data_IF_171255740626
#
_entry.id   IF_171255740626
#
_cell.length_a   1.000
_cell.length_b   1.000
_cell.length_c   1.000
_cell.angle_alpha   90.00
_cell.angle_beta   90.00
_cell.angle_gamma   90.00
#
_symmetry.space_group_name_H-M   'P 1'
#
loop_
_entity.id
_entity.type
_entity.pdbx_description
1 polymer ?
#
# COMPACT_ATOMS: atom_id res chain seq x y z
N UNK A 1 -21.84 3.55 1.32
CA UNK A 1 -21.38 4.48 2.10
C UNK A 1 -20.41 4.55 0.64
N UNK A 2 -19.86 5.65 0.43
CA UNK A 2 -18.31 5.94 -0.89
C UNK A 2 -17.26 5.68 -0.17
N UNK A 3 -16.46 3.96 -0.76
CA UNK A 3 -15.37 3.89 -0.25
C UNK A 3 -14.25 5.43 -0.58
N UNK A 4 -13.71 5.48 0.57
CA UNK A 4 -12.47 7.05 0.75
C UNK A 4 -11.41 5.80 0.51
N UNK A 5 -10.98 6.65 -0.36
CA UNK A 5 -9.37 5.74 -0.88
C UNK A 5 -7.86 7.70 0.10
N UNK A 6 -7.07 6.81 0.63
CA UNK A 6 -6.42 7.79 1.41
C UNK A 6 -4.94 7.97 0.93
N UNK A 7 -4.19 9.00 0.48
CA UNK A 7 -2.60 8.72 0.10
C UNK A 7 -1.82 8.36 1.37
N UNK A 8 -0.87 7.60 0.94
CA UNK A 8 0.07 7.10 1.89
C UNK A 8 1.29 6.81 1.06
N UNK A 9 2.74 7.58 1.41
CA UNK A 9 3.67 7.69 1.07
C UNK A 9 4.97 6.56 2.13
N UNK A 10 5.72 5.92 1.83
CA UNK A 10 6.17 4.86 2.77
C UNK A 10 7.78 4.65 2.38
N UNK A 11 8.49 5.52 2.81
CA UNK A 11 10.09 4.97 2.22
C UNK A 11 10.98 3.80 3.58
N UNK A 12 11.35 3.08 2.77
CA UNK A 12 11.99 1.88 2.93
C UNK A 12 13.18 1.26 2.70
N UNK A 13 14.46 1.17 3.36
CA UNK A 13 15.84 1.01 2.55
C UNK A 13 16.27 1.96 1.26
N UNK A 14 15.88 3.18 1.74
CA UNK A 14 16.35 4.15 -0.17
C UNK A 14 14.84 3.97 -0.81
N UNK A 15 14.04 3.41 -0.62
CA UNK A 15 13.03 3.61 -1.81
C UNK A 15 11.93 4.16 -1.04
N UNK A 16 11.40 4.44 -1.36
CA UNK A 16 9.53 4.87 -1.58
C UNK A 16 8.49 4.50 -2.36
N UNK A 17 7.78 4.18 -1.35
CA UNK A 17 6.58 3.37 -1.86
C UNK A 17 5.47 4.54 -1.52
N UNK A 18 4.39 5.16 -2.49
CA UNK A 18 3.64 6.41 -2.61
C UNK A 18 2.00 5.71 -3.24
N UNK A 19 1.00 5.47 -2.70
CA UNK A 19 0.03 4.91 -3.75
C UNK A 19 -1.49 5.25 -2.33
N UNK A 20 -2.20 4.43 -2.75
CA UNK A 20 -3.89 4.82 -1.94
C UNK A 20 -4.26 3.65 -1.49
N UNK A 21 -4.57 3.62 -0.34
CA UNK A 21 -5.60 2.45 0.79
C UNK A 21 -7.24 2.92 0.97
N UNK A 22 -7.79 2.28 1.60
CA UNK A 22 -9.01 2.59 2.27
C UNK A 22 -8.80 3.00 3.20
N UNK A 23 -9.77 3.86 3.63
CA UNK A 23 -9.52 4.60 5.19
C UNK A 23 -9.90 3.66 6.29
N UNK A 24 -10.44 2.58 6.01
CA UNK A 24 -10.45 1.26 7.14
C UNK A 24 -9.35 1.08 7.30
N UNK A 25 -8.45 0.72 5.76
CA UNK A 25 -7.37 0.26 6.03
C UNK A 25 -6.18 0.93 6.77
N UNK A 26 -5.90 2.34 6.24
CA UNK A 26 -5.45 3.16 7.04
C UNK A 26 -5.79 3.09 8.68
N UNK A 27 -6.87 3.47 9.25
CA UNK A 27 -7.04 2.85 10.58
C UNK A 27 -6.48 2.32 11.43
N UNK A 28 -6.42 0.83 10.39
CA UNK A 28 -5.94 -0.52 10.89
C UNK A 28 -4.43 -0.43 11.00
N UNK A 29 -3.66 0.25 9.74
CA UNK A 29 -2.41 0.59 9.79
C UNK A 29 -1.72 1.43 11.09
N UNK A 30 -2.71 2.80 11.12
CA UNK A 30 -2.79 3.68 12.37
C UNK A 30 -2.65 3.42 13.81
N UNK A 31 -3.64 1.97 13.88
CA UNK A 31 -3.65 1.80 15.19
C UNK A 31 -2.68 0.57 15.45
N UNK A 32 -1.22 0.54 14.75
CA UNK A 32 -0.53 -0.36 14.63
C UNK A 32 -0.76 -2.36 14.97
N UNK A 33 -1.82 -2.28 14.40
CA UNK A 33 -2.37 -3.90 13.95
C UNK A 33 -1.37 -4.21 12.82
N UNK A 34 -1.13 -5.93 13.37
CA UNK A 34 -0.93 -6.75 12.13
C UNK A 34 -2.30 -6.33 11.04
N UNK A 35 -2.06 -5.91 9.60
CA UNK A 35 -2.76 -6.18 8.73
C UNK A 35 -2.26 -6.43 7.08
N UNK A 36 -2.84 -7.00 6.81
CA UNK A 36 -2.67 -6.99 4.88
C UNK A 36 -3.41 -5.83 4.41
N UNK A 37 -3.36 -5.33 3.40
CA UNK A 37 -3.54 -3.97 2.42
C UNK A 37 -3.41 -4.14 1.90
N UNK A 38 -4.40 -3.89 0.56
CA UNK A 38 -4.03 -3.41 -1.01
C UNK A 38 -4.20 -1.90 -1.14
N UNK A 39 -2.72 -2.01 -1.81
CA UNK A 39 -2.22 -0.41 -2.08
C UNK A 39 -2.46 -0.47 -3.67
N UNK A 40 -3.32 0.59 -3.92
CA UNK A 40 -3.94 0.90 -5.07
C UNK A 40 -2.89 2.05 -6.00
N UNK A 41 -2.37 1.93 -7.01
CA UNK A 41 -2.12 3.03 -8.00
C UNK A 41 -0.46 3.47 -7.59
N UNK A 42 0.29 2.40 -7.15
CA UNK A 42 1.44 2.21 -6.67
C UNK A 42 2.49 3.03 -7.60
N UNK A 43 3.61 3.67 -6.86
CA UNK A 43 5.02 4.07 -7.08
C UNK A 43 5.61 3.59 -6.67
N UNK A 44 7.12 3.41 -7.03
CA UNK A 44 8.03 3.36 -6.55
C UNK A 44 8.89 3.73 -6.88
N UNK A 45 9.47 5.16 -6.15
CA UNK A 45 10.49 6.07 -6.68
C UNK A 45 10.03 6.64 -7.95
N UNK A 46 8.90 7.23 -8.11
CA UNK A 46 8.12 8.03 -9.42
C UNK A 46 7.87 6.54 -10.59
N UNK A 47 8.19 5.33 -10.64
CA UNK A 47 7.83 4.53 -11.46
C UNK A 47 6.36 3.94 -11.12
N UNK A 48 5.91 3.59 -12.16
CA UNK A 48 4.71 2.86 -11.62
C UNK A 48 4.68 1.62 -11.45
N UNK A 49 3.66 0.94 -10.52
CA UNK A 49 3.64 -0.68 -9.89
C UNK A 49 2.41 -1.00 -10.30
N UNK A 50 1.23 0.14 -9.47
CA UNK A 50 -0.36 -0.69 -10.56
C UNK A 50 -0.03 -0.94 -8.78
N UNK A 51 -0.76 -2.13 -8.82
CA UNK A 51 -1.33 -2.78 -7.29
C UNK A 51 -0.37 -3.54 -6.54
N UNK A 52 -0.19 -3.16 -5.25
CA UNK A 52 0.52 -4.22 -4.49
C UNK A 52 -0.50 -4.87 -3.21
N UNK A 53 0.13 -5.70 -2.35
CA UNK A 53 -0.51 -6.15 -1.34
C UNK A 53 0.13 -5.86 -0.30
N UNK A 54 0.37 -5.09 0.89
CA UNK A 54 1.41 -4.94 1.89
C UNK A 54 1.17 -5.58 3.15
N UNK A 55 2.07 -6.02 4.06
CA UNK A 55 1.75 -7.11 5.37
C UNK A 55 2.51 -5.34 6.05
N UNK A 56 1.56 -4.70 7.18
CA UNK A 56 1.58 -4.09 7.84
C UNK A 56 1.57 -4.02 9.41
N UNK A 57 2.87 -3.99 10.27
CA UNK A 57 3.21 -4.39 11.19
C UNK A 57 3.82 -3.41 12.40
N UNK A 58 2.49 -2.89 13.55
CA UNK A 58 2.92 -1.50 14.06
C UNK A 58 2.87 -0.02 13.51
N UNK A 59 1.79 -0.42 12.39
CA UNK A 59 2.42 0.88 11.74
C UNK A 59 3.14 0.91 10.80
N UNK A 60 4.23 0.14 10.13
CA UNK A 60 5.21 -0.56 9.29
C UNK A 60 5.02 -1.76 8.11
N UNK A 61 5.54 -0.95 7.05
CA UNK A 61 5.79 -1.96 5.55
C UNK A 61 6.62 -2.84 5.82
N UNK A 62 5.95 -4.29 6.67
CA UNK A 62 7.10 -5.51 6.56
C UNK A 62 7.42 -6.35 5.80
N UNK A 63 6.09 -6.16 4.57
CA UNK A 63 6.77 -7.50 3.05
C UNK A 63 5.63 -6.57 1.88
N UNK A 64 5.91 -6.79 1.23
CA UNK A 64 5.08 -6.56 0.06
C UNK A 64 5.08 -7.36 -1.27
N UNK A 65 4.11 -8.52 -1.51
CA UNK A 65 3.80 -8.38 -3.15
C UNK A 65 3.40 -8.16 -4.11
N UNK A 66 3.47 -7.52 -5.15
CA UNK A 66 3.01 -7.35 -6.35
C UNK A 66 1.96 -8.00 -6.53
N UNK A 67 0.87 -7.32 -6.85
CA UNK A 67 -0.43 -8.10 -7.62
C UNK A 67 -0.23 -8.73 -8.60
N UNK A 68 0.07 -9.30 -9.57
CA UNK A 68 0.26 -9.63 -11.13
C UNK A 68 -1.31 -10.34 -11.29
N UNK A 69 -1.96 -9.38 -11.53
CA UNK A 69 -2.98 -9.64 -12.19
C UNK A 69 -3.71 -8.15 -13.00
N UNK A 70 -3.89 -8.62 -14.43
CA UNK A 70 -4.48 -8.06 -15.70
C UNK A 70 -3.58 -6.65 -15.99
N UNK A 71 -1.69 -6.93 -16.28
CA UNK A 71 -1.33 -6.18 -17.58
C UNK A 71 -1.46 -6.98 -18.94
N UNK A 72 -2.40 -7.59 -19.33
CA UNK A 72 -1.63 -8.15 -20.60
C UNK A 72 -1.38 -7.01 -21.54
N UNK A 73 -0.47 -6.85 -22.04
CA UNK A 73 0.15 -6.11 -23.52
C UNK A 73 -0.88 -5.84 -24.34
#
# INVERSE_FOLDING_TARGET
MPVSFEFISLTRGGITLSGFVSGADLNRIESGQECLVVMHDVTRDGAPLGRLVGLFRGGELTTQVPVWGAVRA
#
